data_IF_286214079290
#
_entry.id   IF_286214079290
#
_cell.length_a   1.000
_cell.length_b   1.000
_cell.length_c   1.000
_cell.angle_alpha   90.00
_cell.angle_beta   90.00
_cell.angle_gamma   90.00
#
_symmetry.space_group_name_H-M   'P 1'
#
loop_
_entity.id
_entity.type
_entity.pdbx_description
1 polymer ?
#
# COMPACT_ATOMS: atom_id res chain seq x y z
N UNK A 1 -6.54 -8.70 7.66
CA UNK A 1 -5.08 -8.66 7.37
C UNK A 1 -5.71 -6.73 7.82
N UNK A 2 -4.67 -5.88 8.58
CA UNK A 2 -5.10 -5.19 8.80
C UNK A 2 -3.60 -4.16 8.38
N UNK A 3 -4.23 -2.43 8.57
CA UNK A 3 -2.95 -1.64 8.00
C UNK A 3 -2.98 -0.40 8.13
N UNK A 4 -2.11 0.71 7.85
CA UNK A 4 -2.23 2.13 7.97
C UNK A 4 -2.06 2.65 6.54
N UNK A 5 -2.14 4.09 6.33
CA UNK A 5 -1.60 4.86 5.83
C UNK A 5 -1.33 6.42 5.84
N UNK A 6 -0.49 6.80 5.28
CA UNK A 6 0.22 7.76 5.99
C UNK A 6 -0.13 8.81 4.88
N UNK A 7 -0.23 10.02 5.07
CA UNK A 7 -0.43 11.66 4.85
C UNK A 7 -0.22 11.80 3.50
N UNK A 8 1.41 11.69 3.46
CA UNK A 8 2.43 11.50 2.49
C UNK A 8 2.83 10.44 1.23
N UNK A 9 2.04 9.53 1.90
CA UNK A 9 1.64 7.96 0.09
C UNK A 9 2.27 7.16 1.12
N UNK A 10 2.73 7.10 2.09
CA UNK A 10 2.87 6.06 2.88
C UNK A 10 2.40 4.92 2.82
N UNK A 11 1.99 3.59 3.13
CA UNK A 11 1.60 2.24 3.31
C UNK A 11 2.27 1.24 4.23
N UNK A 12 1.21 0.75 5.16
CA UNK A 12 1.94 -0.56 5.95
C UNK A 12 0.43 -1.33 5.85
N UNK A 13 1.20 -2.51 5.82
CA UNK A 13 -0.13 -3.80 5.63
C UNK A 13 0.77 -5.38 6.05
N UNK A 14 -0.12 -5.79 6.61
CA UNK A 14 0.19 -6.99 8.01
C UNK A 14 -0.89 -7.60 7.29
N UNK A 15 -0.50 -9.23 7.14
CA UNK A 15 -1.39 -9.95 6.69
C UNK A 15 -1.08 -11.57 7.49
N UNK A 16 -1.14 -11.62 8.44
CA UNK A 16 -0.91 -12.99 9.19
C UNK A 16 -1.19 -14.59 8.81
N UNK A 17 -2.11 -14.61 8.34
CA UNK A 17 -2.51 -15.42 6.94
C UNK A 17 -1.69 -16.17 6.18
N UNK A 18 -1.05 -14.78 5.79
CA UNK A 18 0.24 -15.20 4.89
C UNK A 18 1.61 -14.77 5.33
N UNK A 19 1.55 -14.42 6.30
CA UNK A 19 3.02 -14.50 7.44
C UNK A 19 3.47 -12.79 7.04
N UNK A 20 3.00 -12.17 6.04
CA UNK A 20 3.25 -11.15 4.88
C UNK A 20 3.30 -9.84 5.76
N UNK A 21 4.52 -8.93 5.86
CA UNK A 21 4.58 -7.61 6.03
C UNK A 21 4.39 -6.57 4.56
N UNK A 22 3.83 -6.03 4.55
CA UNK A 22 4.45 -4.75 3.01
C UNK A 22 4.33 -3.59 3.55
N UNK A 23 5.35 -2.54 3.43
CA UNK A 23 6.06 -1.45 3.67
C UNK A 23 5.99 -0.85 2.45
N UNK A 24 5.22 0.57 2.05
CA UNK A 24 5.48 0.80 1.03
C UNK A 24 5.40 2.57 1.09
N UNK A 25 6.91 3.27 0.73
CA UNK A 25 6.91 4.18 0.56
C UNK A 25 7.05 4.74 0.04
N UNK A 26 6.04 5.98 -0.62
CA UNK A 26 5.88 6.88 -1.39
C UNK A 26 5.85 8.11 -1.01
N UNK A 27 6.35 9.40 -1.94
CA UNK A 27 5.74 10.46 -1.46
C UNK A 27 4.48 11.19 -2.86
N UNK A 28 3.34 10.80 -2.52
CA UNK A 28 1.96 11.22 -3.26
C UNK A 28 1.76 13.18 -3.08
N UNK A 29 2.65 13.70 -2.17
CA UNK A 29 2.42 15.42 -2.10
C UNK A 29 3.50 16.39 -2.89
N UNK A 30 4.82 15.65 -3.64
CA UNK A 30 5.48 16.05 -3.61
C UNK A 30 5.57 17.30 -4.84
N UNK A 31 4.32 17.03 -5.04
CA UNK A 31 3.56 17.84 -6.57
C UNK A 31 2.49 18.80 -5.98
N UNK A 32 2.45 19.01 -4.59
CA UNK A 32 0.93 19.47 -3.99
C UNK A 32 -0.43 18.38 -3.44
N UNK A 33 -0.88 19.05 -2.52
CA UNK A 33 -1.64 18.01 -2.04
C UNK A 33 -2.55 17.36 -2.85
N UNK A 34 -3.72 18.30 -3.54
CA UNK A 34 -4.48 18.37 -4.10
C UNK A 34 -4.33 17.47 -4.94
N UNK A 35 -3.17 17.12 -6.00
CA UNK A 35 -2.61 16.52 -6.90
C UNK A 35 -2.22 15.16 -6.32
N UNK A 36 -3.06 13.93 -7.19
CA UNK A 36 -2.20 12.57 -6.76
C UNK A 36 -3.06 11.61 -6.00
N UNK A 37 -4.26 12.30 -5.11
CA UNK A 37 -4.91 11.68 -4.48
C UNK A 37 -5.84 9.67 -4.69
N UNK A 38 -6.18 10.50 -6.24
CA UNK A 38 -6.75 8.88 -6.77
C UNK A 38 -5.39 7.99 -7.26
N UNK A 39 -4.46 8.85 -7.78
CA UNK A 39 -3.62 8.12 -8.26
C UNK A 39 -2.76 6.93 -6.99
N UNK A 40 -2.71 7.63 -5.96
CA UNK A 40 -1.87 6.75 -4.41
C UNK A 40 -2.65 5.67 -4.07
N UNK A 41 -4.22 5.70 -4.50
CA UNK A 41 -5.01 4.76 -3.79
C UNK A 41 -5.25 3.66 -4.73
N UNK A 42 -5.01 3.98 -5.89
CA UNK A 42 -5.13 3.00 -7.28
C UNK A 42 -3.75 2.18 -6.82
N UNK A 43 -2.75 2.90 -7.00
CA UNK A 43 -1.26 2.30 -6.91
C UNK A 43 -1.11 1.13 -5.91
N UNK A 44 -1.34 1.77 -4.60
CA UNK A 44 -1.02 0.85 -3.89
C UNK A 44 -2.02 -0.79 -3.65
N UNK A 45 -3.72 -0.35 -4.39
CA UNK A 45 -4.35 -1.45 -4.67
C UNK A 45 -3.39 -2.25 -5.34
N UNK A 46 -3.29 -1.55 -6.51
CA UNK A 46 -2.40 -2.66 -7.66
C UNK A 46 -0.98 -3.57 -7.01
N UNK A 47 -0.35 -2.55 -5.86
CA UNK A 47 0.80 -3.67 -5.59
C UNK A 47 0.50 -4.42 -4.77
N UNK A 48 -0.48 -4.32 -3.36
CA UNK A 48 -0.83 -5.03 -2.82
C UNK A 48 -1.29 -6.30 -3.40
N UNK A 49 -2.30 -6.29 -4.26
CA UNK A 49 -2.91 -7.51 -4.87
C UNK A 49 -1.92 -7.98 -5.33
N UNK A 50 -1.11 -7.69 -6.28
CA UNK A 50 0.64 -8.27 -7.01
C UNK A 50 0.98 -9.06 -5.66
N UNK A 51 1.48 -8.24 -5.13
CA UNK A 51 2.49 -9.04 -3.71
C UNK A 51 1.34 -10.42 -3.14
N UNK A 52 0.13 -10.04 -3.12
CA UNK A 52 -0.83 -11.11 -2.33
C UNK A 52 -1.11 -12.40 -3.02
N UNK A 53 -1.32 -12.39 -4.76
CA UNK A 53 -1.26 -12.89 -5.74
C UNK A 53 -0.11 -14.15 -5.81
N UNK A 54 1.46 -13.47 -5.35
CA UNK A 54 2.58 -14.31 -5.50
C UNK A 54 2.73 -14.73 -4.16
N UNK A 55 1.92 -14.74 -2.81
CA UNK A 55 2.65 -15.37 -1.80
C UNK A 55 0.83 -16.40 -1.41
N UNK A 56 1.04 -18.08 -1.59
CA UNK A 56 0.07 -18.31 -1.03
C UNK A 56 -0.04 -18.24 0.43
N UNK A 57 -1.48 -18.26 1.06
CA UNK A 57 -1.62 -18.27 2.05
C UNK A 57 -1.55 -19.96 3.13
N UNK A 58 -0.91 -20.02 4.28
CA UNK A 58 -0.24 -20.90 4.68
C UNK A 58 -1.86 -21.82 5.00
#
# INVERSE_FOLDING_TARGET
SYGHTGFTGTSLWIDPTRELVVACLTNRVYYGRAQGTDGIATFRRALLDLIASEITPK
#
